data_IF_874192820568
#
_entry.id   IF_874192820568
#
_cell.length_a   1.000
_cell.length_b   1.000
_cell.length_c   1.000
_cell.angle_alpha   90.00
_cell.angle_beta   90.00
_cell.angle_gamma   90.00
#
_symmetry.space_group_name_H-M   'P 1'
#
loop_
_entity.id
_entity.type
_entity.pdbx_description
1 polymer ?
#
# COMPACT_ATOMS: atom_id res chain seq x y z
N UNK A 1 1.49 1.31 -30.40
CA UNK A 1 1.27 0.93 -28.79
C UNK A 1 1.37 1.39 -27.83
N UNK A 2 2.05 2.49 -27.99
CA UNK A 2 2.88 3.53 -27.07
C UNK A 2 1.62 4.21 -25.89
N UNK A 3 0.52 4.88 -26.78
CA UNK A 3 0.29 6.48 -26.10
C UNK A 3 -1.06 5.75 -25.46
N UNK A 4 -1.55 4.08 -25.18
CA UNK A 4 -2.67 3.62 -24.36
C UNK A 4 -1.60 3.80 -22.51
N UNK A 5 -0.23 3.29 -22.64
CA UNK A 5 0.42 3.75 -21.28
C UNK A 5 0.44 5.14 -21.12
N UNK A 6 0.78 5.87 -21.78
CA UNK A 6 0.68 7.51 -21.65
C UNK A 6 -1.02 8.18 -21.07
N UNK A 7 -1.94 7.53 -21.30
CA UNK A 7 -2.80 7.84 -21.11
C UNK A 7 -3.69 7.40 -19.74
N UNK A 8 -3.09 6.52 -19.75
CA UNK A 8 -3.82 6.20 -18.06
C UNK A 8 -2.93 6.36 -16.96
N UNK A 9 -1.24 7.80 -17.23
CA UNK A 9 -0.71 8.19 -16.19
C UNK A 9 -1.27 9.34 -15.72
N UNK A 10 -2.24 9.90 -16.74
CA UNK A 10 -2.54 11.27 -16.40
C UNK A 10 -3.88 11.38 -16.11
N UNK A 11 -5.04 10.31 -15.58
CA UNK A 11 -6.27 9.61 -15.08
C UNK A 11 -5.74 9.83 -13.66
N UNK A 12 -4.57 9.62 -13.03
CA UNK A 12 -4.44 8.82 -11.93
C UNK A 12 -3.67 9.98 -10.82
N UNK A 13 -4.04 11.32 -11.03
CA UNK A 13 -3.95 12.40 -10.15
C UNK A 13 -4.98 13.05 -9.20
N UNK A 14 -6.33 12.02 -9.50
CA UNK A 14 -7.68 12.45 -8.66
C UNK A 14 -8.07 11.37 -7.57
N UNK A 15 -7.00 10.30 -7.47
CA UNK A 15 -8.23 8.57 -6.92
C UNK A 15 -7.59 8.91 -5.16
N UNK A 16 -6.31 9.42 -4.75
CA UNK A 16 -5.98 9.36 -3.87
C UNK A 16 -5.73 10.55 -2.83
N UNK A 17 -6.73 10.89 -1.67
CA UNK A 17 -6.45 11.88 -0.61
C UNK A 17 -6.72 10.52 0.44
N UNK A 18 -5.81 11.15 1.45
CA UNK A 18 -6.08 10.79 2.92
C UNK A 18 -6.80 12.05 3.54
N UNK A 19 -8.24 11.57 4.10
CA UNK A 19 -9.10 12.22 4.68
C UNK A 19 -8.30 12.99 6.11
N UNK A 20 -8.07 14.15 5.88
CA UNK A 20 -7.58 14.90 7.11
C UNK A 20 -8.47 15.05 8.08
N UNK A 21 -9.74 14.49 8.14
CA UNK A 21 -10.78 14.23 9.55
C UNK A 21 -9.98 13.28 10.18
N UNK A 22 -9.55 12.32 9.43
CA UNK A 22 -9.45 11.12 9.44
C UNK A 22 -8.13 10.82 10.27
N UNK A 23 -7.11 11.86 9.98
CA UNK A 23 -5.68 12.20 10.56
C UNK A 23 -6.02 12.74 12.05
N UNK A 24 -6.76 13.94 11.84
CA UNK A 24 -6.57 14.56 12.66
C UNK A 24 -7.37 13.97 14.46
N UNK A 25 -8.37 13.07 14.09
CA UNK A 25 -9.14 11.95 14.65
C UNK A 25 -8.18 10.87 15.05
N UNK A 26 -7.44 10.48 14.78
CA UNK A 26 -6.47 9.61 15.14
C UNK A 26 -5.38 10.54 15.29
N UNK A 27 -4.68 11.64 15.37
CA UNK A 27 -3.49 11.97 15.95
C UNK A 27 -3.95 12.61 17.69
N UNK A 28 -5.24 13.26 17.71
CA UNK A 28 -6.43 13.22 18.95
C UNK A 28 -6.33 12.24 20.46
N UNK A 29 -6.60 10.63 19.44
CA UNK A 29 -6.66 9.43 20.03
C UNK A 29 -5.01 8.98 20.37
N UNK A 30 -4.20 9.35 19.53
CA UNK A 30 -2.88 8.65 19.86
C UNK A 30 -1.92 9.68 21.05
N UNK A 31 -2.81 11.19 20.98
CA UNK A 31 -2.23 11.90 22.50
C UNK A 31 -3.03 11.50 23.43
N UNK A 32 -4.30 10.94 23.50
CA UNK A 32 -5.17 10.62 24.61
C UNK A 32 -4.49 9.54 25.65
N UNK A 33 -4.93 9.98 26.70
CA UNK A 33 -4.32 8.94 27.73
C UNK A 33 -4.80 7.51 28.27
N UNK A 34 -5.67 7.04 26.99
CA UNK A 34 -6.66 5.70 27.37
C UNK A 34 -5.87 4.91 26.20
N UNK A 35 -4.64 5.62 25.23
CA UNK A 35 -4.29 5.11 23.98
C UNK A 35 -2.38 4.29 24.24
N UNK A 36 -2.26 3.19 24.27
CA UNK A 36 -0.94 2.23 24.22
C UNK A 36 -0.47 2.27 23.47
N UNK A 37 0.67 2.87 22.36
CA UNK A 37 0.64 2.89 21.15
C UNK A 37 1.46 1.85 20.66
N UNK A 38 2.24 0.34 21.89
CA UNK A 38 3.02 -0.44 21.94
C UNK A 38 1.97 -1.37 21.63
N UNK A 39 0.83 -1.35 22.38
CA UNK A 39 -0.20 -2.36 22.17
C UNK A 39 -1.94 -2.50 21.44
N UNK A 40 -1.82 -0.98 21.46
CA UNK A 40 -3.34 -0.69 20.67
C UNK A 40 -2.87 -0.62 19.29
N UNK A 41 -3.71 -0.73 18.08
CA UNK A 41 -3.74 -0.34 17.28
C UNK A 41 -4.50 0.65 16.83
N UNK A 42 -4.25 2.13 15.98
CA UNK A 42 -5.29 3.51 15.90
C UNK A 42 -6.24 2.80 14.75
N UNK A 43 -7.51 2.78 15.03
CA UNK A 43 -8.02 2.14 14.27
C UNK A 43 -8.31 2.75 13.28
N UNK A 44 -8.33 4.79 13.28
CA UNK A 44 -9.20 5.45 12.19
C UNK A 44 -8.06 5.18 11.09
N UNK A 45 -6.58 5.75 11.50
CA UNK A 45 -5.58 4.84 10.48
C UNK A 45 -5.31 3.86 9.89
N UNK A 46 -5.63 3.37 10.65
CA UNK A 46 -5.56 1.22 10.28
C UNK A 46 -6.64 1.14 9.19
N UNK A 47 -7.95 1.49 9.42
CA UNK A 47 -8.78 1.47 8.72
C UNK A 47 -8.80 2.18 6.84
N UNK A 48 -8.57 3.36 7.16
CA UNK A 48 -8.10 4.32 5.72
C UNK A 48 -7.11 3.65 5.35
N UNK A 49 -5.97 2.62 5.71
CA UNK A 49 -4.95 2.03 5.12
C UNK A 49 -5.17 0.94 4.42
N UNK A 50 -5.86 0.37 5.39
CA UNK A 50 -6.62 -1.35 4.85
C UNK A 50 -7.55 -0.56 3.56
N UNK A 51 -8.26 0.16 4.12
CA UNK A 51 -9.51 0.84 2.76
C UNK A 51 -8.50 0.89 1.49
N UNK A 52 -7.53 1.61 1.69
CA UNK A 52 -6.52 2.04 0.51
C UNK A 52 -5.92 0.85 -0.01
N UNK A 53 -5.74 0.07 0.56
CA UNK A 53 -4.49 -0.94 -0.05
C UNK A 53 -5.81 -2.02 -0.72
N UNK A 54 -6.52 -2.26 -0.01
CA UNK A 54 -8.02 -3.37 -0.82
C UNK A 54 -8.24 -2.44 -1.86
N UNK A 55 -8.55 -1.13 -2.14
CA UNK A 55 -9.16 -0.65 -2.96
C UNK A 55 -7.48 -0.97 -4.48
N UNK A 56 -6.75 -0.65 -4.00
CA UNK A 56 -5.61 -1.43 -4.95
C UNK A 56 -5.48 -2.09 -5.59
N UNK A 57 -5.64 -3.15 -4.49
CA UNK A 57 -6.04 -4.47 -4.76
C UNK A 57 -7.35 -4.55 -5.99
N UNK A 58 -8.50 -4.25 -5.99
CA UNK A 58 -9.81 -4.21 -6.36
C UNK A 58 -9.25 -3.88 -7.91
N UNK A 59 -8.71 -2.43 -8.14
CA UNK A 59 -7.97 -1.94 -9.25
C UNK A 59 -7.27 -2.83 -9.98
N UNK A 60 -5.84 -3.37 -9.46
CA UNK A 60 -5.22 -4.31 -9.89
C UNK A 60 -5.57 -5.68 -10.21
N UNK A 61 -5.97 -6.49 -9.30
CA UNK A 61 -6.61 -8.08 -9.43
C UNK A 61 -7.93 -8.25 -10.44
N UNK A 62 -8.51 -6.88 -10.33
CA UNK A 62 -9.92 -6.97 -10.45
C UNK A 62 -10.78 -7.60 -9.04
N UNK A 63 -11.92 -6.23 -8.95
CA UNK A 63 -13.18 -7.43 -7.81
C UNK A 63 -13.66 -8.70 -8.22
N UNK A 64 -13.52 -9.41 -7.31
CA UNK A 64 -14.04 -11.32 -7.55
C UNK A 64 -14.84 -11.40 -6.50
N UNK A 65 -16.68 -12.59 -6.95
CA UNK A 65 -17.05 -12.91 -6.34
C UNK A 65 -16.50 -13.99 -5.80
N UNK A 66 -17.57 -14.61 -4.94
CA UNK A 66 -17.58 -16.03 -4.32
C UNK A 66 -17.25 -17.30 -5.35
N UNK A 67 -18.07 -17.11 -6.26
CA UNK A 67 -18.11 -18.03 -7.45
C UNK A 67 -17.10 -17.67 -8.66
N UNK A 68 -16.41 -16.68 -8.78
CA UNK A 68 -15.43 -16.60 -9.63
C UNK A 68 -14.17 -17.23 -9.17
N UNK A 69 -13.14 -17.66 -10.65
CA UNK A 69 -11.73 -18.13 -10.29
C UNK A 69 -10.84 -17.05 -9.38
N UNK A 70 -9.96 -18.07 -8.63
CA UNK A 70 -9.05 -17.11 -8.02
C UNK A 70 -9.64 -16.16 -6.99
N UNK A 71 -11.08 -16.28 -6.65
CA UNK A 71 -11.56 -15.59 -5.63
C UNK A 71 -11.16 -15.83 -4.33
N UNK A 72 -10.25 -17.25 -3.97
CA UNK A 72 -9.75 -17.72 -2.42
C UNK A 72 -8.39 -16.51 -2.37
N UNK A 73 -7.50 -16.80 -3.44
CA UNK A 73 -6.69 -15.99 -3.97
C UNK A 73 -6.75 -14.44 -3.54
N UNK A 74 -7.84 -14.15 -4.08
CA UNK A 74 -8.06 -12.42 -3.88
C UNK A 74 -8.43 -12.10 -2.71
N UNK A 75 -9.00 -12.82 -2.07
CA UNK A 75 -9.29 -12.89 -0.45
C UNK A 75 -8.10 -13.11 0.44
N UNK A 76 -6.64 -13.83 0.20
CA UNK A 76 -5.99 -13.90 0.75
C UNK A 76 -4.84 -12.53 0.32
N UNK A 77 -4.79 -11.68 -0.60
CA UNK A 77 -4.31 -10.54 -0.47
C UNK A 77 -5.06 -9.52 0.41
N UNK A 78 -6.06 -9.98 0.36
CA UNK A 78 -7.20 -8.45 0.72
C UNK A 78 -6.79 -9.12 2.93
N UNK A 79 -6.82 -9.68 2.79
CA UNK A 79 -5.58 -10.13 4.42
C UNK A 79 -4.51 -9.61 4.62
N UNK A 80 -3.69 -10.05 4.13
CA UNK A 80 -2.11 -9.63 3.50
C UNK A 80 -2.50 -8.21 4.02
N UNK A 81 -3.52 -7.51 3.00
CA UNK A 81 -3.68 -5.89 3.31
C UNK A 81 -3.81 -5.50 4.43
N UNK A 82 -4.91 -5.96 5.17
CA UNK A 82 -5.02 -5.95 6.40
C UNK A 82 -3.38 -6.13 7.97
N UNK A 83 -2.63 -7.38 7.91
CA UNK A 83 -1.61 -7.08 8.24
C UNK A 83 -0.21 -6.04 7.93
N UNK A 84 -0.51 -5.43 6.23
CA UNK A 84 0.01 -4.51 6.16
C UNK A 84 -0.22 -3.22 6.40
N UNK A 85 -1.72 -3.18 6.47
CA UNK A 85 -1.84 -1.93 7.60
C UNK A 85 -1.88 -1.84 8.66
N UNK A 86 -1.53 -2.41 9.19
CA UNK A 86 -1.39 -3.03 10.98
C UNK A 86 -0.27 -2.46 11.20
N UNK A 87 0.90 -3.08 10.74
CA UNK A 87 2.65 -2.89 10.69
C UNK A 87 2.77 -1.52 10.46
N UNK A 88 2.24 -0.83 9.57
CA UNK A 88 2.20 0.14 9.25
C UNK A 88 1.64 1.61 9.94
N UNK A 89 0.39 1.07 10.38
CA UNK A 89 -0.06 1.78 11.66
C UNK A 89 0.77 1.91 12.73
N UNK A 90 0.81 0.63 13.20
CA UNK A 90 1.60 0.60 14.27
C UNK A 90 3.32 0.79 14.36
N UNK A 91 4.09 1.31 13.33
CA UNK A 91 5.15 2.00 13.61
C UNK A 91 5.04 3.47 13.49
N UNK A 92 3.77 3.73 12.53
CA UNK A 92 3.66 5.60 12.19
C UNK A 92 3.23 5.87 13.97
N UNK A 93 2.10 5.07 14.43
CA UNK A 93 2.23 6.10 15.65
C UNK A 93 2.66 5.97 16.99
N UNK A 94 3.74 4.56 16.98
CA UNK A 94 4.84 4.75 17.94
C UNK A 94 6.34 5.76 17.60
N UNK A 95 6.29 6.15 16.21
CA UNK A 95 6.97 7.39 16.04
C UNK A 95 6.68 8.81 16.60
N UNK A 96 5.22 8.64 16.41
CA UNK A 96 4.57 9.86 16.34
C UNK A 96 4.39 9.81 18.29
N UNK A 97 4.05 8.76 19.06
CA UNK A 97 3.93 8.91 20.25
C UNK A 97 5.48 9.19 21.19
N UNK A 98 6.17 8.38 20.19
CA UNK A 98 7.20 8.82 20.83
C UNK A 98 7.66 10.19 20.99
N UNK A 99 7.24 11.24 20.95
CA UNK A 99 8.03 12.93 20.93
C UNK A 99 6.35 13.63 21.73
N UNK A 100 5.49 12.36 22.67
CA UNK A 100 4.85 13.03 23.56
C UNK A 100 5.49 13.69 25.04
N UNK A 101 6.54 13.16 24.69
CA UNK A 101 7.07 13.58 26.42
C UNK A 101 8.01 14.53 25.78
N UNK A 102 8.91 15.80 26.31
CA UNK A 102 10.10 16.72 26.35
C UNK A 102 11.27 16.05 27.00
N UNK A 103 12.00 16.67 27.18
CA UNK A 103 13.28 16.13 27.56
C UNK A 103 13.37 15.87 29.05
N UNK A 104 12.72 16.35 29.73
CA UNK A 104 12.39 16.23 30.99
C UNK A 104 11.26 15.51 31.60
N UNK A 105 10.63 14.56 30.60
CA UNK A 105 9.68 13.69 30.97
C UNK A 105 8.02 14.14 30.93
N UNK A 106 8.20 15.31 30.34
CA UNK A 106 6.43 16.00 31.26
C UNK A 106 5.96 16.05 29.64
N UNK A 107 4.46 15.82 29.50
CA UNK A 107 3.65 15.86 28.52
C UNK A 107 3.65 17.07 27.42
N UNK A 108 3.79 16.89 26.60
CA UNK A 108 3.94 18.21 25.69
C UNK A 108 2.65 18.60 25.61
N UNK A 109 1.84 20.40 25.71
CA UNK A 109 0.98 20.66 25.08
C UNK A 109 0.75 20.43 23.54
N UNK A 110 -0.95 19.72 23.26
CA UNK A 110 -0.98 19.06 22.06
C UNK A 110 -0.13 20.06 21.06
N UNK A 111 -0.59 21.06 21.09
CA UNK A 111 0.01 22.49 19.78
C UNK A 111 0.75 22.22 19.60
N UNK A 112 2.00 21.74 20.53
CA UNK A 112 3.74 21.53 20.18
C UNK A 112 3.85 20.50 19.92
N UNK A 113 3.50 19.24 20.55
CA UNK A 113 3.37 17.80 19.87
C UNK A 113 2.70 17.89 18.77
N UNK A 114 1.67 18.39 18.32
CA UNK A 114 0.66 18.02 16.94
C UNK A 114 1.86 18.94 15.70
N UNK A 115 2.48 20.03 16.38
CA UNK A 115 3.61 20.59 15.35
C UNK A 115 5.27 19.52 14.60
N UNK A 116 5.07 18.98 15.68
CA UNK A 116 6.18 17.91 15.96
C UNK A 116 6.04 16.27 14.79
N UNK A 117 4.68 16.06 15.17
CA UNK A 117 4.28 14.73 14.48
C UNK A 117 3.80 15.35 12.93
N UNK A 118 3.32 16.46 12.73
CA UNK A 118 2.84 16.32 11.11
C UNK A 118 3.81 15.85 10.44
N UNK A 119 4.93 16.51 10.51
CA UNK A 119 5.86 16.10 9.21
C UNK A 119 6.49 14.35 9.11
N UNK A 120 5.92 13.82 10.23
CA UNK A 120 5.62 12.21 10.53
C UNK A 120 4.50 11.61 9.74
N UNK A 121 3.23 12.28 9.97
CA UNK A 121 1.91 11.98 9.53
C UNK A 121 1.86 12.25 8.16
N UNK A 122 2.33 13.52 7.24
CA UNK A 122 2.33 13.68 6.43
C UNK A 122 3.08 12.36 5.71
N UNK A 123 4.44 12.36 6.14
CA UNK A 123 5.16 11.64 4.96
C UNK A 123 5.29 10.12 5.04
N UNK A 124 4.83 9.71 6.40
CA UNK A 124 4.27 7.94 6.69
C UNK A 124 2.51 8.07 5.61
N UNK A 125 2.19 8.15 6.19
CA UNK A 125 0.56 7.74 6.01
C UNK A 125 0.10 8.95 4.62
N UNK A 126 0.74 10.27 3.82
CA UNK A 126 0.28 10.35 2.81
C UNK A 126 0.88 9.81 1.39
N UNK A 127 2.20 10.32 1.89
CA UNK A 127 3.10 10.46 0.95
C UNK A 127 3.25 8.87 0.63
N UNK A 128 3.81 8.12 1.61
CA UNK A 128 4.44 6.76 1.27
C UNK A 128 2.90 5.69 0.63
N UNK A 129 2.42 5.99 1.67
CA UNK A 129 0.87 5.56 1.35
C UNK A 129 0.29 5.72 -0.25
N UNK A 130 0.69 6.58 -0.66
CA UNK A 130 0.20 6.80 -2.22
C UNK A 130 1.52 6.32 -3.22
N UNK A 131 3.01 6.11 -3.01
CA UNK A 131 3.86 5.17 -3.51
C UNK A 131 3.55 3.46 -3.44
N UNK A 132 3.12 3.44 -2.11
CA UNK A 132 2.37 1.70 -1.93
C UNK A 132 1.15 1.29 -2.70
N UNK A 133 0.35 2.54 -2.57
CA UNK A 133 -0.82 1.89 -3.49
C UNK A 133 -0.41 1.73 -4.82
N UNK A 134 -0.20 3.16 -5.56
CA UNK A 134 0.48 2.42 -6.82
C UNK A 134 1.28 1.20 -7.33
N UNK A 135 2.14 0.98 -5.99
CA UNK A 135 2.85 -0.43 -6.15
C UNK A 135 1.81 -1.72 -6.07
N UNK A 136 0.96 -1.56 -5.00
CA UNK A 136 -0.08 -2.73 -4.85
C UNK A 136 -1.15 -2.69 -6.18
N UNK A 137 -1.26 -1.46 -7.11
CA UNK A 137 -1.93 -1.54 -8.27
C UNK A 137 -0.82 -2.77 -9.33
N UNK A 138 -0.11 -2.31 -9.47
CA UNK A 138 1.16 -3.10 -10.44
C UNK A 138 1.40 -4.82 -10.02
N UNK A 139 1.52 -4.51 -8.63
CA UNK A 139 1.04 -6.40 -8.24
C UNK A 139 0.31 -7.01 -7.99
N UNK A 140 -0.94 -6.31 -7.61
CA UNK A 140 -2.04 -6.98 -7.75
C UNK A 140 -2.65 -7.04 -9.43
N UNK A 141 -2.00 -6.28 -10.20
CA UNK A 141 -2.64 -6.65 -11.90
C UNK A 141 -1.55 -8.11 -12.25
N UNK A 142 0.12 -7.82 -11.87
CA UNK A 142 0.74 -9.00 -12.05
C UNK A 142 -0.06 -10.24 -11.66
N UNK A 143 -0.36 -10.64 -10.20
CA UNK A 143 -0.75 -11.43 -9.78
C UNK A 143 -1.70 -11.96 -10.41
N UNK A 144 -2.54 -11.37 -11.02
CA UNK A 144 -3.99 -11.94 -12.10
C UNK A 144 -3.84 -12.35 -13.25
N UNK A 145 -2.46 -11.64 -13.86
CA UNK A 145 -2.50 -11.93 -15.07
C UNK A 145 -1.43 -13.69 -15.14
N UNK A 146 -0.78 -13.91 -13.34
CA UNK A 146 0.06 -15.22 -12.87
C UNK A 146 -0.92 -16.03 -13.28
N UNK A 147 -2.29 -15.82 -12.50
CA UNK A 147 -3.39 -16.93 -12.27
C UNK A 147 -3.61 -17.09 -13.39
N UNK A 148 -4.24 -16.13 -14.37
CA UNK A 148 -4.18 -16.66 -16.16
C UNK A 148 -3.44 -17.49 -16.33
N UNK A 149 -1.84 -17.15 -16.45
CA UNK A 149 -0.92 -18.06 -16.97
C UNK A 149 -0.92 -19.31 -16.80
N UNK A 150 -1.29 -19.76 -15.32
CA UNK A 150 -1.21 -21.03 -14.55
C UNK A 150 -2.60 -21.61 -15.07
N UNK A 151 -3.47 -20.98 -14.92
CA UNK A 151 -5.27 -21.99 -15.72
C UNK A 151 -4.56 -22.17 -17.38
N UNK A 152 -3.85 -21.25 -18.37
CA UNK A 152 -3.42 -21.48 -19.62
C UNK A 152 -2.27 -22.42 -19.68
N UNK A 153 -1.58 -22.88 -18.87
CA UNK A 153 -0.73 -23.67 -19.23
C UNK A 153 -0.40 -25.20 -19.80
N UNK A 154 -1.96 -25.52 -20.11
CA UNK A 154 -1.29 -26.86 -20.84
C UNK A 154 -1.52 -26.62 -22.61
N UNK A 155 -1.98 -24.92 -22.73
CA UNK A 155 -2.09 -24.43 -23.96
C UNK A 155 -0.76 -23.91 -24.66
N UNK A 156 -0.45 -22.78 -23.20
CA UNK A 156 1.10 -21.76 -23.43
C UNK A 156 1.96 -21.98 -22.12
N UNK A 157 2.55 -23.11 -22.39
CA UNK A 157 3.57 -23.70 -21.09
C UNK A 157 4.75 -22.82 -20.34
N UNK A 158 4.88 -22.17 -21.76
CA UNK A 158 6.07 -20.78 -21.25
C UNK A 158 5.92 -19.58 -21.16
N UNK A 159 6.30 -18.81 -20.53
CA UNK A 159 6.70 -17.39 -20.74
C UNK A 159 7.98 -16.88 -21.31
N UNK A 160 7.97 -16.23 -21.95
CA UNK A 160 9.03 -15.07 -22.20
C UNK A 160 9.50 -13.97 -21.53
N UNK A 161 10.66 -13.77 -21.19
CA UNK A 161 11.44 -12.61 -20.45
C UNK A 161 11.56 -11.79 -21.15
N UNK A 162 10.62 -10.76 -20.99
CA UNK A 162 10.83 -9.47 -22.05
C UNK A 162 11.63 -8.54 -21.42
N UNK A 163 11.90 -7.25 -22.75
CA UNK A 163 12.75 -6.22 -22.31
C UNK A 163 11.94 -4.95 -21.42
N UNK A 164 12.62 -4.67 -20.22
CA UNK A 164 12.08 -3.86 -19.53
C UNK A 164 11.65 -2.53 -20.37
N UNK A 165 10.32 -2.17 -20.50
CA UNK A 165 9.64 -0.78 -21.03
C UNK A 165 9.61 0.44 -20.14
N UNK A 166 10.89 0.23 -18.95
CA UNK A 166 11.05 1.57 -17.80
C UNK A 166 11.96 2.50 -18.40
N UNK A 167 12.18 3.58 -18.40
CA UNK A 167 13.41 4.36 -18.56
C UNK A 167 14.73 3.90 -17.78
N UNK A 168 14.90 3.48 -16.96
CA UNK A 168 15.60 3.49 -16.45
C UNK A 168 15.58 2.23 -15.53
N UNK A 169 16.14 0.21 -16.91
CA UNK A 169 15.50 -0.61 -16.37
C UNK A 169 16.73 -1.21 -15.14
N UNK A 170 16.43 -1.83 -14.37
CA UNK A 170 17.46 -2.32 -13.58
C UNK A 170 18.60 -3.25 -14.72
N UNK A 171 19.91 -3.34 -14.34
CA UNK A 171 21.18 -3.92 -14.69
C UNK A 171 21.05 -5.46 -14.61
N UNK A 172 20.49 -5.87 -13.23
CA UNK A 172 20.64 -7.37 -12.99
C UNK A 172 19.52 -7.88 -13.43
N UNK A 173 18.20 -7.45 -13.87
CA UNK A 173 17.74 -8.10 -15.11
C UNK A 173 17.94 -8.09 -16.46
N UNK A 174 18.56 -7.92 -17.03
CA UNK A 174 18.97 -7.45 -18.38
C UNK A 174 18.88 -8.99 -19.15
N UNK A 175 20.33 -9.91 -18.07
CA UNK A 175 20.35 -11.29 -18.12
C UNK A 175 19.76 -12.11 -18.16
N UNK A 176 18.14 -11.83 -17.72
CA UNK A 176 17.08 -12.64 -18.35
C UNK A 176 16.47 -12.39 -19.77
N UNK A 177 16.52 -10.97 -20.33
CA UNK A 177 15.77 -10.83 -21.45
C UNK A 177 16.10 -11.56 -22.88
N UNK A 178 14.50 -12.07 -23.08
CA UNK A 178 15.00 -13.32 -24.55
C UNK A 178 14.50 -14.56 -23.60
N UNK A 179 15.09 -14.89 -22.14
CA UNK A 179 15.09 -16.33 -21.75
C UNK A 179 13.45 -16.59 -21.37
N UNK A 180 13.26 -18.14 -22.14
CA UNK A 180 11.79 -18.59 -22.15
C UNK A 180 12.08 -19.71 -20.73
N UNK A 181 11.09 -19.29 -20.01
CA UNK A 181 10.87 -20.59 -18.54
C UNK A 181 9.69 -21.09 -18.18
N UNK A 182 9.16 -22.39 -18.09
CA UNK A 182 7.72 -22.75 -18.08
C UNK A 182 7.22 -21.93 -17.28
N UNK A 183 5.89 -22.07 -17.12
CA UNK A 183 5.02 -21.44 -15.93
C UNK A 183 5.10 -22.24 -14.78
#
# INVERSE_FOLDING_TARGET
>A
MNDLYRLENKQVENVFSFDEEVLKKALKNIYGKEFHPMTDIEENLFEATWKTMNNATDKGFGTRKADDPDYDFYREIRANNAVFAAFKVHRAQNDMAALLLDENGNLRPFEQWLKLVMPIADHQMVHWLRTEYDTAVIRAHQAADWRQFEREKDILPNLKWMPSTSVHPGADHRVFWGTIRPV
#
